data_IF_719259102985
#
_entry.id   IF_719259102985
#
_cell.length_a   1.000
_cell.length_b   1.000
_cell.length_c   1.000
_cell.angle_alpha   90.00
_cell.angle_beta   90.00
_cell.angle_gamma   90.00
#
_symmetry.space_group_name_H-M   'P 1'
#
loop_
_entity.id
_entity.type
_entity.pdbx_description
1 polymer ?
#
# COMPACT_ATOMS: atom_id res chain seq x y z
N UNK A 1 3.33 6.36 1.32
CA UNK A 1 1.70 5.89 1.11
C UNK A 1 1.37 7.10 -0.13
N UNK A 2 1.94 8.68 0.48
CA UNK A 2 1.08 9.19 -0.57
C UNK A 2 1.38 9.50 -2.10
N UNK A 3 2.48 8.67 -2.65
CA UNK A 3 2.48 8.32 -3.64
C UNK A 3 1.94 7.25 -3.94
N UNK A 4 1.18 6.36 -3.61
CA UNK A 4 0.08 5.46 -4.18
C UNK A 4 -1.46 6.08 -3.94
N UNK A 5 -1.50 7.19 -3.10
CA UNK A 5 -2.41 8.07 -3.66
C UNK A 5 -2.61 9.06 -4.85
N UNK A 6 -1.72 9.24 -4.97
CA UNK A 6 -1.29 10.47 -6.08
C UNK A 6 -1.24 9.68 -7.55
N UNK A 7 -0.27 8.37 -7.51
CA UNK A 7 -0.84 7.08 -8.88
C UNK A 7 -1.79 6.98 -9.33
N UNK A 8 -2.76 7.13 -8.03
CA UNK A 8 -4.23 6.67 -8.23
C UNK A 8 -5.36 7.70 -8.33
N UNK A 9 -4.83 8.85 -8.11
CA UNK A 9 -5.43 10.15 -8.32
C UNK A 9 -5.59 10.51 -9.97
N UNK A 10 -4.18 10.54 -10.34
CA UNK A 10 -3.97 10.58 -11.72
C UNK A 10 -4.52 9.61 -12.60
N UNK A 11 -4.46 7.90 -12.61
CA UNK A 11 -5.23 7.12 -13.26
C UNK A 11 -7.07 7.73 -13.02
N UNK A 12 -7.45 7.76 -12.21
CA UNK A 12 -8.90 8.06 -11.66
C UNK A 12 -9.24 9.50 -12.24
N UNK A 13 -8.42 10.02 -12.71
CA UNK A 13 -8.65 11.66 -13.02
C UNK A 13 -9.21 12.45 -11.79
N UNK A 14 -8.93 11.52 -10.45
CA UNK A 14 -9.60 12.44 -9.43
C UNK A 14 -9.28 12.68 -7.90
N UNK A 15 -9.40 13.81 -7.31
CA UNK A 15 -8.61 14.13 -5.71
C UNK A 15 -8.88 12.59 -4.99
N UNK A 16 -7.54 11.94 -4.87
CA UNK A 16 -7.49 10.95 -3.47
C UNK A 16 -6.16 11.32 -2.74
N UNK A 17 -6.64 11.63 -1.52
CA UNK A 17 -6.25 11.86 -0.28
C UNK A 17 -5.68 10.60 0.38
N UNK A 18 -3.99 10.63 1.02
CA UNK A 18 -3.82 9.64 2.20
C UNK A 18 -4.46 10.28 3.14
N UNK A 19 -4.71 9.54 4.22
CA UNK A 19 -5.18 9.70 5.44
C UNK A 19 -4.14 9.41 6.44
N UNK A 20 -3.22 9.35 6.78
CA UNK A 20 -2.30 8.68 7.73
C UNK A 20 -3.16 8.51 9.06
N UNK A 21 -3.95 7.28 9.79
CA UNK A 21 -4.44 7.59 10.63
C UNK A 21 -3.16 6.94 11.83
N UNK A 22 -3.66 7.05 13.37
CA UNK A 22 -3.13 6.36 14.60
C UNK A 22 -3.64 4.62 14.10
N UNK A 23 -2.44 3.71 14.51
CA UNK A 23 -2.58 2.48 14.27
C UNK A 23 -4.04 2.16 15.14
N UNK A 24 -4.58 2.63 16.09
CA UNK A 24 -6.32 2.07 16.65
C UNK A 24 -7.06 2.73 16.28
N UNK A 25 -6.70 4.27 15.12
CA UNK A 25 -7.83 4.46 14.12
C UNK A 25 -8.36 3.68 13.16
N UNK A 26 -6.93 3.15 12.87
CA UNK A 26 -6.85 1.83 11.16
C UNK A 26 -7.63 0.73 11.71
N UNK A 27 -7.03 0.48 13.17
CA UNK A 27 -7.80 -0.81 13.39
C UNK A 27 -9.83 -0.42 13.76
N UNK A 28 -9.91 0.06 14.20
CA UNK A 28 -10.72 0.48 14.62
C UNK A 28 -11.85 0.55 13.06
N UNK A 29 -11.15 1.43 12.42
CA UNK A 29 -11.81 1.57 11.01
C UNK A 29 -12.04 0.45 9.82
N UNK A 30 -10.94 -0.51 9.99
CA UNK A 30 -11.06 -1.96 9.30
C UNK A 30 -12.14 -2.84 9.76
N UNK A 31 -11.74 -3.12 11.28
CA UNK A 31 -13.01 -3.56 11.47
C UNK A 31 -14.33 -3.41 11.12
N UNK A 32 -14.75 -1.55 11.43
CA UNK A 32 -16.16 -1.10 11.06
C UNK A 32 -16.47 -1.50 9.54
N UNK A 33 -15.26 -1.87 8.95
CA UNK A 33 -15.98 -2.45 7.31
C UNK A 33 -15.85 -3.67 7.71
N UNK A 34 -15.72 -4.72 8.81
CA UNK A 34 -16.23 -6.03 8.62
C UNK A 34 -15.33 -6.72 8.00
N UNK A 35 -13.98 -6.37 8.59
CA UNK A 35 -12.82 -7.14 7.94
C UNK A 35 -12.88 -8.53 9.33
N UNK A 36 -12.16 -9.57 9.71
CA UNK A 36 -11.90 -10.71 11.15
C UNK A 36 -10.99 -9.59 11.39
N UNK A 37 -10.98 -10.18 12.91
CA UNK A 37 -10.00 -8.80 14.02
C UNK A 37 -8.55 -9.63 13.67
N UNK A 38 -8.54 -10.92 13.34
CA UNK A 38 -7.21 -11.79 12.94
C UNK A 38 -6.30 -10.86 11.92
N UNK A 39 -7.63 -10.52 10.59
CA UNK A 39 -6.58 -9.68 9.40
C UNK A 39 -6.74 -8.42 10.02
N UNK A 40 -7.38 -8.18 10.60
CA UNK A 40 -6.97 -6.54 10.93
C UNK A 40 -5.85 -6.21 11.63
N UNK A 41 -5.49 -7.68 12.78
CA UNK A 41 -4.32 -7.09 13.72
C UNK A 41 -3.04 -7.30 12.35
N UNK A 42 -2.66 -8.49 11.84
CA UNK A 42 -1.78 -8.63 10.98
C UNK A 42 -1.36 -7.08 9.88
N UNK A 43 -2.67 -6.90 9.52
CA UNK A 43 -2.42 -5.28 8.15
C UNK A 43 -1.70 -3.80 9.27
N UNK A 44 -2.63 -3.80 10.60
CA UNK A 44 -2.04 -3.11 11.30
C UNK A 44 -0.73 -3.04 11.50
N UNK A 45 -0.06 -4.09 12.36
CA UNK A 45 1.50 -4.20 12.79
C UNK A 45 2.30 -4.21 11.89
N UNK A 46 1.58 -5.13 10.57
CA UNK A 46 2.44 -4.11 9.41
C UNK A 46 2.37 -2.83 9.15
N UNK A 47 1.36 -2.28 8.84
CA UNK A 47 1.79 -0.87 8.72
C UNK A 47 2.58 -0.47 9.44
N UNK A 48 2.54 -0.20 10.98
CA UNK A 48 3.51 0.09 11.83
C UNK A 48 4.83 -0.02 11.70
N UNK A 49 5.15 -1.54 11.21
CA UNK A 49 6.36 -1.88 10.60
C UNK A 49 6.97 -1.02 9.83
N UNK A 50 5.60 -1.06 8.49
CA UNK A 50 6.68 0.12 7.07
C UNK A 50 6.90 1.11 7.36
N UNK A 51 5.87 1.98 8.22
CA UNK A 51 6.37 3.43 8.81
C UNK A 51 7.42 3.32 9.27
N UNK A 52 7.98 2.45 9.92
CA UNK A 52 9.70 2.74 10.41
C UNK A 52 10.99 2.40 9.30
N UNK A 53 10.12 1.85 7.91
CA UNK A 53 11.21 1.27 6.67
C UNK A 53 11.28 -0.29 6.94
N UNK A 54 10.40 -0.80 7.54
CA UNK A 54 10.24 -2.04 7.35
C UNK A 54 10.43 -2.79 6.21
N UNK A 55 9.75 -2.31 5.06
CA UNK A 55 9.22 -2.98 3.48
C UNK A 55 9.84 -2.37 2.92
N UNK A 56 11.21 -1.49 2.92
CA UNK A 56 11.73 -0.42 2.50
C UNK A 56 12.84 -1.42 1.84
N UNK A 57 13.74 -1.12 0.98
CA UNK A 57 14.29 -1.80 0.01
C UNK A 57 15.15 -1.63 -1.16
N UNK A 58 15.87 -1.03 -1.33
CA UNK A 58 16.95 -0.46 -2.47
C UNK A 58 17.78 -1.43 -3.21
N UNK A 59 17.50 -2.71 -2.70
CA UNK A 59 18.40 -3.62 -3.34
C UNK A 59 17.80 -4.16 -4.62
N UNK A 60 18.22 -4.78 -5.47
CA UNK A 60 18.18 -4.86 -6.74
C UNK A 60 17.50 -5.88 -6.87
N UNK A 61 17.76 -7.24 -6.07
CA UNK A 61 18.09 -8.62 -6.57
C UNK A 61 17.02 -9.35 -7.25
N UNK A 62 15.46 -9.28 -6.76
CA UNK A 62 14.67 -9.62 -7.64
C UNK A 62 14.71 -9.24 -9.02
N UNK A 63 15.12 -7.69 -9.41
CA UNK A 63 14.90 -7.85 -10.69
C UNK A 63 16.14 -8.15 -11.72
N UNK A 64 17.40 -8.82 -10.80
CA UNK A 64 18.39 -9.19 -11.31
C UNK A 64 17.87 -10.93 -11.55
N UNK A 65 17.47 -11.47 -10.77
CA UNK A 65 16.98 -12.55 -10.36
C UNK A 65 15.74 -12.76 -11.52
N UNK A 66 15.21 -11.97 -11.67
CA UNK A 66 13.86 -12.31 -13.08
C UNK A 66 14.69 -11.48 -14.49
N UNK A 67 15.74 -11.05 -14.44
CA UNK A 67 16.38 -10.75 -15.80
C UNK A 67 15.95 -9.31 -16.36
N UNK A 68 14.70 -9.09 -15.60
CA UNK A 68 13.93 -7.56 -15.97
C UNK A 68 13.78 -6.50 -14.51
N UNK A 69 13.31 -5.27 -15.20
CA UNK A 69 12.67 -4.34 -14.33
C UNK A 69 11.73 -4.50 -13.47
N UNK A 70 11.98 -4.34 -11.69
CA UNK A 70 10.64 -4.74 -11.25
C UNK A 70 9.47 -3.95 -11.99
N UNK A 71 8.16 -4.19 -12.28
CA UNK A 71 6.74 -3.62 -12.43
C UNK A 71 6.43 -2.42 -11.47
N UNK A 72 6.55 -0.69 -11.73
CA UNK A 72 6.47 0.08 -11.26
C UNK A 72 4.82 0.36 -10.45
N UNK A 73 5.44 1.17 -9.27
CA UNK A 73 3.97 1.26 -8.85
C UNK A 73 2.68 2.10 -9.66
N UNK A 74 2.88 2.68 -10.43
CA UNK A 74 1.84 3.23 -11.41
C UNK A 74 1.38 2.35 -12.41
N UNK A 75 2.37 1.19 -12.97
CA UNK A 75 1.61 0.36 -13.57
C UNK A 75 0.77 -0.30 -12.60
N UNK A 76 1.02 -1.12 -11.70
CA UNK A 76 0.07 -1.58 -10.62
C UNK A 76 -0.73 -1.11 -10.57
N UNK A 77 -1.19 -0.41 -10.11
CA UNK A 77 -1.75 0.91 -9.72
C UNK A 77 -2.95 0.77 -10.95
N UNK A 78 -2.67 0.96 -12.47
CA UNK A 78 -3.44 0.88 -13.56
C UNK A 78 -4.13 -0.38 -13.50
N UNK A 79 -3.24 -1.19 -13.43
CA UNK A 79 -3.45 -2.72 -13.94
C UNK A 79 -5.05 -3.35 -12.46
N UNK A 80 -4.65 -2.80 -11.51
CA UNK A 80 -5.83 -2.94 -10.17
C UNK A 80 -7.02 -2.32 -10.85
N UNK A 81 -6.94 -1.07 -11.54
CA UNK A 81 -7.91 -0.10 -11.97
C UNK A 81 -8.78 -0.90 -12.96
N UNK A 82 -8.12 -1.42 -13.60
CA UNK A 82 -8.59 -1.95 -14.80
C UNK A 82 -9.43 -3.22 -14.38
N UNK A 83 -9.46 -3.91 -13.34
CA UNK A 83 -9.70 -5.42 -13.15
C UNK A 83 -11.22 -4.86 -12.53
#
# INVERSE_FOLDING_TARGET
MEDLAVAASTQLNRKIAYRNLSPSEYESALLGMGLPKMIVDVVVDADAVALKGGLDSSSRELSTLIGRPTTALAEAVQSALAA
#
